data_IF_139010469795
#
_entry.id   IF_139010469795
#
_cell.length_a   1.000
_cell.length_b   1.000
_cell.length_c   1.000
_cell.angle_alpha   90.00
_cell.angle_beta   90.00
_cell.angle_gamma   90.00
#
_symmetry.space_group_name_H-M   'P 1'
#
loop_
_entity.id
_entity.type
_entity.pdbx_description
1 polymer ?
#
# COMPACT_ATOMS: atom_id res chain seq x y z
N UNK A 1 5.96 -0.55 -19.73
CA UNK A 1 6.34 -1.83 -18.71
C UNK A 1 5.37 -3.00 -18.71
N UNK A 2 5.66 -4.28 -18.34
CA UNK A 2 5.02 -5.02 -18.12
C UNK A 2 4.41 -4.85 -16.50
N UNK A 3 3.14 -5.66 -16.35
CA UNK A 3 2.68 -5.55 -14.97
C UNK A 3 3.62 -5.76 -13.89
N UNK A 4 4.08 -7.36 -14.71
CA UNK A 4 5.35 -8.03 -13.52
C UNK A 4 6.37 -7.67 -13.11
N UNK A 5 7.14 -6.77 -14.85
CA UNK A 5 8.37 -6.09 -14.27
C UNK A 5 8.22 -4.77 -13.08
N UNK A 6 7.11 -4.23 -12.70
CA UNK A 6 6.43 -3.21 -12.08
C UNK A 6 6.69 -3.64 -10.59
N UNK A 7 6.14 -5.35 -10.37
CA UNK A 7 5.67 -5.76 -9.19
C UNK A 7 7.16 -6.04 -8.73
N UNK A 8 8.14 -6.95 -9.78
CA UNK A 8 9.33 -7.11 -9.35
C UNK A 8 10.78 -5.91 -8.64
N UNK A 9 10.13 -4.76 -9.92
CA UNK A 9 11.13 -3.74 -9.11
C UNK A 9 10.23 -3.37 -7.83
N UNK A 10 9.35 -2.88 -7.91
CA UNK A 10 8.82 -2.53 -6.40
C UNK A 10 9.30 -3.43 -4.80
N UNK A 11 9.31 -4.71 -5.53
CA UNK A 11 9.58 -6.01 -4.49
C UNK A 11 10.74 -5.74 -3.94
N UNK A 12 11.92 -5.01 -5.25
CA UNK A 12 13.12 -4.65 -4.84
C UNK A 12 13.62 -3.54 -3.96
N UNK A 13 12.99 -2.67 -4.69
CA UNK A 13 12.07 -1.31 -3.74
C UNK A 13 11.96 -1.17 -2.21
N UNK A 14 11.01 -2.32 -2.30
CA UNK A 14 11.07 -2.98 -0.59
C UNK A 14 12.01 -3.42 -0.24
N UNK A 15 12.42 -4.90 -0.79
CA UNK A 15 13.63 -5.29 0.19
C UNK A 15 14.54 -4.63 0.50
N UNK A 16 15.10 -3.52 -0.47
CA UNK A 16 16.26 -2.51 -0.15
C UNK A 16 16.49 -1.66 0.70
N UNK A 17 14.59 -1.06 0.94
CA UNK A 17 14.50 0.16 1.85
C UNK A 17 14.51 -0.54 3.04
N UNK A 18 13.41 -2.06 3.59
CA UNK A 18 13.72 -2.86 4.29
C UNK A 18 15.16 -2.90 5.30
N UNK A 19 16.32 -3.29 4.09
CA UNK A 19 17.32 -3.97 4.44
C UNK A 19 18.47 -2.88 5.30
N UNK A 20 18.08 -1.53 4.82
CA UNK A 20 18.57 -0.27 5.41
C UNK A 20 18.01 0.08 6.84
N UNK A 21 16.74 -0.38 7.29
CA UNK A 21 15.96 -0.53 7.98
C UNK A 21 15.98 -1.26 9.54
N UNK A 22 16.54 -1.22 10.72
CA UNK A 22 16.87 -2.11 11.76
C UNK A 22 15.41 -2.46 12.77
N UNK A 23 14.09 -1.83 12.57
CA UNK A 23 13.14 -1.65 13.22
C UNK A 23 12.43 -3.03 13.77
N UNK A 24 11.92 -3.80 13.07
CA UNK A 24 12.10 -5.50 12.81
C UNK A 24 10.63 -4.93 11.61
N UNK A 25 10.59 -4.31 10.88
CA UNK A 25 9.45 -4.67 9.85
C UNK A 25 10.50 -5.77 8.55
N UNK A 26 10.53 -7.13 8.82
CA UNK A 26 10.92 -7.74 8.09
C UNK A 26 10.40 -7.83 6.78
N UNK A 27 10.95 -8.25 5.32
CA UNK A 27 10.56 -8.69 4.04
C UNK A 27 9.52 -10.03 4.35
N UNK A 28 10.05 -10.80 5.19
CA UNK A 28 8.77 -11.39 5.83
C UNK A 28 7.76 -11.11 6.01
N UNK A 29 7.23 -10.26 6.91
CA UNK A 29 6.42 -9.44 7.35
C UNK A 29 5.20 -9.33 5.98
N UNK A 30 5.83 -7.88 4.61
CA UNK A 30 5.82 -8.09 3.74
C UNK A 30 5.24 -8.60 2.96
N UNK A 31 6.04 -9.87 3.10
CA UNK A 31 6.02 -11.05 1.71
C UNK A 31 4.66 -11.74 2.38
N UNK A 32 4.19 -12.27 3.82
CA UNK A 32 3.08 -12.78 4.28
C UNK A 32 2.02 -12.35 3.81
N UNK A 33 1.88 -10.95 3.95
CA UNK A 33 0.60 -9.90 3.99
C UNK A 33 0.42 -10.04 2.26
N UNK A 34 1.75 -9.69 1.26
CA UNK A 34 1.47 -9.79 0.30
C UNK A 34 0.40 -11.08 -0.77
N UNK A 35 0.89 -12.33 0.04
CA UNK A 35 0.75 -13.92 0.11
C UNK A 35 -0.56 -13.36 -0.46
N UNK A 36 -1.15 -13.48 1.40
CA UNK A 36 -2.37 -13.20 1.59
C UNK A 36 -3.41 -12.70 0.57
N UNK A 37 -2.91 -11.30 0.63
CA UNK A 37 -3.89 -10.28 -0.34
C UNK A 37 -4.02 -10.72 -1.64
N UNK A 38 -3.04 -11.43 -2.27
CA UNK A 38 -3.12 -12.26 -3.94
C UNK A 38 -4.52 -13.21 -3.89
N UNK A 39 -4.24 -13.69 -2.66
CA UNK A 39 -5.29 -14.84 -2.43
C UNK A 39 -6.76 -14.23 -2.56
N UNK A 40 -7.25 -13.17 -1.31
CA UNK A 40 -8.33 -12.55 -1.10
C UNK A 40 -8.92 -11.95 -2.40
N UNK A 41 -7.62 -10.97 -3.14
CA UNK A 41 -7.86 -10.37 -4.36
C UNK A 41 -8.84 -11.53 -5.60
N UNK A 42 -7.92 -12.59 -5.54
CA UNK A 42 -8.60 -13.95 -6.34
C UNK A 42 -10.05 -14.76 -5.78
N UNK A 43 -10.26 -14.29 -4.40
CA UNK A 43 -11.49 -14.72 -4.57
C UNK A 43 -12.60 -13.69 -4.55
N UNK A 44 -11.79 -12.36 -4.48
CA UNK A 44 -13.09 -10.90 -4.66
C UNK A 44 -12.90 -10.91 -5.83
N UNK A 45 -12.40 -10.91 -6.91
CA UNK A 45 -12.49 -10.59 -7.96
C UNK A 45 -11.96 -9.28 -8.00
N UNK A 46 -10.61 -8.93 -7.60
CA UNK A 46 -10.71 -7.69 -7.26
C UNK A 46 -9.10 -7.15 -8.05
N UNK A 47 -8.51 -6.61 -8.62
CA UNK A 47 -7.44 -6.18 -9.69
C UNK A 47 -6.22 -6.64 -8.49
N UNK A 48 -5.63 -7.72 -8.94
CA UNK A 48 -4.65 -8.24 -8.03
C UNK A 48 -2.97 -7.35 -8.53
N UNK A 49 -2.94 -6.74 -9.61
CA UNK A 49 -1.91 -5.84 -9.52
C UNK A 49 -2.14 -4.58 -8.82
N UNK A 50 -3.14 -3.95 -8.66
CA UNK A 50 -3.59 -3.51 -7.31
C UNK A 50 -2.68 -3.25 -6.09
N UNK A 51 -3.79 -4.76 -5.77
CA UNK A 51 -3.64 -5.32 -4.79
C UNK A 51 -2.41 -5.59 -3.82
N UNK A 52 -1.47 -6.17 -4.75
CA UNK A 52 0.24 -6.42 -4.72
C UNK A 52 1.13 -5.29 -4.88
N UNK A 53 0.78 -4.23 -5.51
CA UNK A 53 1.10 -3.18 -5.30
C UNK A 53 1.38 -2.13 -3.93
N UNK A 54 -0.29 -2.02 -3.64
CA UNK A 54 -1.20 -1.36 -2.16
C UNK A 54 0.12 -2.80 -1.35
N UNK A 55 -0.15 -3.79 -1.30
CA UNK A 55 0.65 -4.30 -0.05
C UNK A 55 2.09 -4.64 -0.05
N UNK A 56 2.66 -4.18 -1.12
CA UNK A 56 3.94 -4.12 -1.13
C UNK A 56 4.75 -2.68 -0.20
N UNK A 57 3.98 -1.91 -1.10
CA UNK A 57 4.21 -0.08 -0.24
C UNK A 57 3.70 0.47 0.76
N UNK A 58 2.52 -0.24 1.72
CA UNK A 58 1.79 -0.35 2.85
C UNK A 58 2.54 -0.05 3.74
N UNK A 59 3.64 -0.45 3.54
CA UNK A 59 4.79 -0.46 5.23
C UNK A 59 5.85 0.40 4.78
N UNK A 60 6.16 0.56 3.41
CA UNK A 60 7.08 2.21 3.39
C UNK A 60 6.53 3.43 3.70
N UNK A 61 4.79 3.31 2.85
CA UNK A 61 3.89 4.60 3.19
C UNK A 61 4.44 4.60 4.99
N UNK A 62 4.70 3.81 5.74
CA UNK A 62 4.03 3.98 7.33
C UNK A 62 5.15 5.36 7.92
N UNK A 63 4.29 6.42 8.71
CA UNK A 63 4.57 7.49 9.18
C UNK A 63 5.94 7.13 10.05
N UNK A 64 6.29 5.82 10.44
CA UNK A 64 7.63 5.70 11.04
C UNK A 64 9.01 5.46 10.53
N UNK A 65 8.78 5.28 9.00
CA UNK A 65 10.22 5.86 8.24
C UNK A 65 10.42 7.51 8.33
N UNK A 66 9.07 8.42 8.52
CA UNK A 66 9.32 9.66 8.38
C UNK A 66 9.11 10.12 9.66
N UNK A 67 9.50 10.19 10.42
CA UNK A 67 9.36 10.81 11.60
C UNK A 67 8.10 11.15 12.17
N UNK A 68 6.85 10.80 11.37
CA UNK A 68 5.21 10.57 12.07
C UNK A 68 4.74 11.86 10.51
N UNK A 69 5.39 11.79 9.64
CA UNK A 69 4.79 12.68 8.72
C UNK A 69 4.20 11.85 7.78
N UNK A 70 2.89 11.72 7.30
CA UNK A 70 1.62 11.06 6.40
C UNK A 70 1.57 11.12 5.20
N UNK A 71 2.00 12.51 5.43
CA UNK A 71 2.13 13.60 3.64
C UNK A 71 3.48 12.91 3.01
N UNK A 72 4.05 12.99 3.59
CA UNK A 72 5.69 12.67 2.95
C UNK A 72 5.40 11.32 2.77
N UNK A 73 4.88 10.04 3.29
CA UNK A 73 4.54 8.73 2.98
C UNK A 73 3.95 8.50 1.89
N UNK A 74 2.88 9.69 2.10
CA UNK A 74 2.10 9.30 0.39
C UNK A 74 2.67 9.82 -0.92
N UNK A 75 3.48 10.79 -0.58
CA UNK A 75 4.24 11.93 -1.84
C UNK A 75 4.84 10.78 -2.43
N UNK A 76 5.82 9.68 -1.25
CA UNK A 76 7.27 8.98 -1.84
C UNK A 76 6.75 7.80 -2.60
N UNK A 77 5.26 7.15 -2.36
CA UNK A 77 4.64 6.33 -2.80
C UNK A 77 4.19 6.57 -3.92
N UNK A 78 3.97 7.90 -4.31
CA UNK A 78 3.18 8.26 -5.73
C UNK A 78 4.17 8.54 -6.60
N UNK A 79 5.70 9.26 -5.86
CA UNK A 79 7.06 9.67 -6.59
C UNK A 79 8.02 8.41 -7.11
N UNK A 80 7.19 6.70 -6.40
CA UNK A 80 8.24 5.56 -6.81
C UNK A 80 6.62 5.25 -8.48
N UNK A 81 5.75 5.42 -7.67
CA UNK A 81 4.55 4.83 -9.06
C UNK A 81 4.80 5.67 -10.16
N UNK A 82 4.94 7.33 -10.29
CA UNK A 82 5.48 7.64 -11.35
C UNK A 82 6.84 7.48 -11.81
N UNK A 83 7.40 7.22 -11.33
CA UNK A 83 9.34 7.03 -11.57
C UNK A 83 8.69 5.61 -12.56
N UNK A 84 7.74 4.13 -12.23
CA UNK A 84 7.49 3.19 -13.38
C UNK A 84 6.15 4.06 -14.34
N UNK A 85 6.06 5.06 -14.55
CA UNK A 85 5.56 5.43 -15.77
C UNK A 85 4.17 5.11 -15.51
N UNK A 86 3.52 4.78 -14.33
CA UNK A 86 2.23 4.29 -13.77
C UNK A 86 0.93 5.49 -13.73
N UNK A 87 -0.22 5.47 -14.80
CA UNK A 87 -1.26 6.69 -14.79
C UNK A 87 -1.72 7.44 -13.26
N UNK A 88 -1.39 8.57 -12.96
CA UNK A 88 -2.37 9.21 -11.94
C UNK A 88 -3.02 8.69 -11.07
N UNK A 89 -4.08 8.45 -12.24
CA UNK A 89 -5.38 7.90 -11.59
C UNK A 89 -5.28 6.36 -10.81
N UNK A 90 -4.11 5.42 -11.29
CA UNK A 90 -3.66 4.65 -10.57
C UNK A 90 -2.71 4.63 -9.29
N UNK A 91 -1.71 5.77 -9.78
CA UNK A 91 -1.51 6.18 -8.43
C UNK A 91 -1.77 6.73 -7.47
N UNK A 92 -2.89 7.32 -7.72
CA UNK A 92 -4.02 7.65 -6.37
C UNK A 92 -4.30 6.91 -5.85
N UNK A 93 -5.48 5.59 -6.50
CA UNK A 93 -5.75 4.59 -6.06
C UNK A 93 -5.16 3.99 -4.62
N UNK A 94 -3.61 3.90 -5.52
CA UNK A 94 -2.40 2.69 -4.82
C UNK A 94 -2.46 3.92 -3.28
N UNK A 95 -2.30 5.03 -3.72
CA UNK A 95 -1.42 6.18 -2.39
C UNK A 95 -2.80 6.05 -1.18
N UNK A 96 -4.02 5.90 -2.11
CA UNK A 96 -5.18 5.72 -1.22
C UNK A 96 -5.75 5.24 0.08
N UNK A 97 -5.03 3.54 -0.98
CA UNK A 97 -5.29 2.37 -0.05
C UNK A 97 -4.21 2.19 0.28
N UNK A 98 -3.04 2.87 0.45
CA UNK A 98 -1.63 2.29 1.61
C UNK A 98 -2.40 3.28 2.61
N UNK A 99 -2.49 4.36 2.29
CA UNK A 99 -2.64 5.62 3.79
C UNK A 99 -4.05 4.91 4.39
N UNK A 100 -4.85 4.80 3.66
CA UNK A 100 -6.07 4.11 4.53
C UNK A 100 -5.87 2.93 5.57
N UNK A 101 -4.56 2.23 5.19
CA UNK A 101 -3.97 0.87 5.88
C UNK A 101 -3.28 1.48 6.93
N UNK A 102 -2.11 1.86 6.78
CA UNK A 102 -1.45 2.88 7.60
C UNK A 102 -2.13 3.33 8.95
N UNK A 103 -2.98 3.96 8.15
CA UNK A 103 -3.93 4.62 9.23
C UNK A 103 -4.28 3.82 11.04
N UNK A 104 -5.07 2.40 10.02
CA UNK A 104 -5.53 1.83 11.01
C UNK A 104 -4.41 0.80 11.79
N UNK A 105 -3.13 0.86 11.25
CA UNK A 105 -2.06 0.65 12.20
C UNK A 105 -1.89 1.41 13.15
N UNK A 106 -2.26 2.42 12.71
CA UNK A 106 -1.07 3.78 13.98
C UNK A 106 -2.53 4.17 14.89
N UNK A 107 -3.76 4.20 14.95
CA UNK A 107 -4.81 4.25 16.17
C UNK A 107 -4.10 4.33 17.64
N UNK A 108 -4.25 5.06 17.81
CA UNK A 108 -3.99 4.89 19.88
C UNK A 108 -5.66 5.01 20.15
N UNK A 109 -5.41 3.71 20.82
CA UNK A 109 -7.63 4.05 21.17
C UNK A 109 -8.25 5.04 21.52
N UNK A 110 -8.83 6.37 20.65
CA UNK A 110 -9.31 6.87 20.67
C UNK A 110 -10.29 7.31 19.31
N UNK A 111 -12.13 7.31 19.75
CA UNK A 111 -12.42 7.19 18.80
C UNK A 111 -12.58 8.41 17.87
N UNK A 112 -13.92 8.94 16.90
CA UNK A 112 -14.49 9.47 16.43
C UNK A 112 -13.41 10.56 15.29
N UNK A 113 -13.49 10.28 13.83
CA UNK A 113 -13.20 11.35 13.35
C UNK A 113 -13.85 10.99 11.58
N UNK A 114 -14.97 10.87 11.37
CA UNK A 114 -15.61 10.42 10.35
C UNK A 114 -15.22 11.78 9.34
N UNK A 115 -14.35 12.16 8.40
CA UNK A 115 -14.36 13.20 7.17
C UNK A 115 -13.28 12.86 6.39
N UNK A 116 -14.00 12.67 5.07
CA UNK A 116 -14.91 13.34 4.21
C UNK A 116 -15.31 12.03 3.34
N UNK A 117 -16.55 12.40 3.07
CA UNK A 117 -17.57 11.17 2.02
C UNK A 117 -17.03 12.70 0.91
N UNK A 118 -16.51 12.19 -0.50
CA UNK A 118 -16.80 12.11 -2.29
C UNK A 118 -16.03 11.51 -3.30
N UNK A 119 -16.19 10.77 -3.97
CA UNK A 119 -17.41 10.38 -4.79
C UNK A 119 -16.61 9.21 -5.76
N UNK A 120 -17.71 8.35 -5.77
CA UNK A 120 -16.88 6.97 -6.53
C UNK A 120 -16.06 6.17 -5.47
N UNK A 121 -16.12 5.02 -5.40
CA UNK A 121 -15.94 3.86 -6.26
C UNK A 121 -16.08 2.52 -5.49
N UNK A 122 -16.97 1.80 -6.02
CA UNK A 122 -17.40 0.57 -5.80
C UNK A 122 -15.96 -0.60 -6.16
N UNK A 123 -14.91 -0.09 -6.37
CA UNK A 123 -13.84 -0.99 -6.86
C UNK A 123 -12.61 -1.12 -5.40
N UNK A 124 -12.70 0.39 -5.14
CA UNK A 124 -11.63 0.11 -3.95
C UNK A 124 -12.16 -0.31 -2.70
N UNK A 125 -13.13 -0.70 -2.34
CA UNK A 125 -13.47 -1.63 -1.33
C UNK A 125 -12.82 -3.24 -1.69
N UNK A 126 -13.12 -3.46 -2.75
CA UNK A 126 -12.24 -5.27 -2.27
C UNK A 126 -10.97 -5.13 -2.18
N UNK A 127 -10.52 -4.28 -3.12
CA UNK A 127 -8.74 -4.02 -3.13
C UNK A 127 -8.62 -3.76 -1.45
N UNK A 128 -8.75 -2.82 -1.09
CA UNK A 128 -8.41 -1.91 0.53
C UNK A 128 -9.26 -3.34 1.09
N UNK A 129 -10.09 -3.92 1.13
CA UNK A 129 -10.51 -5.25 2.01
C UNK A 129 -9.47 -6.28 1.59
N UNK A 130 -9.10 -7.03 0.44
CA UNK A 130 -7.70 -7.70 0.29
C UNK A 130 -6.46 -7.56 0.86
N UNK A 131 -6.54 -5.88 0.74
CA UNK A 131 -4.79 -6.25 1.76
C UNK A 131 -5.06 -5.76 3.59
N UNK A 132 -6.44 -5.01 3.52
CA UNK A 132 -6.39 -5.12 5.32
C UNK A 132 -6.74 -6.17 5.88
N UNK A 133 -7.63 -7.12 5.01
CA UNK A 133 -8.15 -8.60 5.51
C UNK A 133 -6.49 -9.70 5.69
N UNK A 134 -5.61 -8.82 4.85
CA UNK A 134 -4.46 -9.89 5.08
C UNK A 134 -3.21 -9.83 5.95
#
# INVERSE_FOLDING_TARGET
MDRQEIIEKTELFVKETLSKDSTGHDWWHIRRVRNLAKRIARHEDADIFIVELSALLHDIGDYKFFKGDEETGAVKVREWLSSLEIPPSLSDKIAEITSRISFMHTLPDKGKGRGKKNSAIPTLSKELMAVTDA
#
